data_IF_877463933089
#
_entry.id   IF_877463933089
#
_cell.length_a   1.000
_cell.length_b   1.000
_cell.length_c   1.000
_cell.angle_alpha   90.00
_cell.angle_beta   90.00
_cell.angle_gamma   90.00
#
_symmetry.space_group_name_H-M   'P 1'
#
loop_
_entity.id
_entity.type
_entity.pdbx_description
1 polymer ?
#
# COMPACT_ATOMS: atom_id res chain seq x y z
N UNK A 1 -19.42 27.27 -30.21
CA UNK A 1 -19.75 26.83 -29.50
C UNK A 1 -19.06 25.70 -29.61
N UNK A 2 -18.47 24.69 -30.60
CA UNK A 2 -18.16 23.31 -30.59
C UNK A 2 -16.77 23.52 -29.80
N UNK A 3 -16.01 24.37 -29.88
CA UNK A 3 -14.88 24.16 -29.27
C UNK A 3 -14.90 24.01 -27.78
N UNK A 4 -16.01 25.28 -26.98
CA UNK A 4 -16.66 25.11 -25.54
C UNK A 4 -17.28 23.88 -24.97
N UNK A 5 -17.78 23.49 -25.63
CA UNK A 5 -18.91 21.81 -25.43
C UNK A 5 -17.21 20.63 -25.66
N UNK A 6 -16.34 20.43 -26.38
CA UNK A 6 -15.09 19.85 -26.34
C UNK A 6 -14.32 20.23 -24.55
N UNK A 7 -13.80 21.57 -24.56
CA UNK A 7 -13.46 21.93 -23.34
C UNK A 7 -13.91 21.45 -22.00
N UNK A 8 -15.15 22.12 -22.51
CA UNK A 8 -15.76 21.10 -20.97
C UNK A 8 -15.86 20.14 -21.33
N UNK A 9 -16.27 19.07 -21.85
CA UNK A 9 -16.44 17.50 -22.15
C UNK A 9 -14.68 17.15 -21.75
N UNK A 10 -13.99 17.82 -22.17
CA UNK A 10 -12.42 17.14 -21.72
C UNK A 10 -11.86 17.44 -20.29
N UNK A 11 -12.41 18.88 -19.95
CA UNK A 11 -12.19 18.72 -18.31
C UNK A 11 -13.20 17.86 -17.05
N UNK A 12 -14.20 17.79 -17.58
CA UNK A 12 -15.01 16.98 -17.31
C UNK A 12 -14.27 15.53 -16.71
N UNK A 13 -13.70 14.73 -17.96
CA UNK A 13 -13.24 13.56 -18.22
C UNK A 13 -12.34 13.65 -17.07
N UNK A 14 -11.23 14.58 -16.82
CA UNK A 14 -9.99 14.47 -16.15
C UNK A 14 -10.62 14.31 -15.24
N UNK A 15 -11.50 15.13 -14.47
CA UNK A 15 -11.96 15.38 -13.38
C UNK A 15 -12.59 13.86 -12.87
N UNK A 16 -12.86 13.25 -14.06
CA UNK A 16 -13.64 11.75 -13.16
C UNK A 16 -12.55 10.91 -12.84
N UNK A 17 -11.70 10.99 -13.83
CA UNK A 17 -10.20 10.20 -13.98
C UNK A 17 -9.24 10.49 -12.49
N UNK A 18 -9.37 11.88 -12.30
CA UNK A 18 -8.47 12.42 -10.80
C UNK A 18 -9.34 11.88 -9.87
N UNK A 19 -10.55 12.03 -9.66
CA UNK A 19 -11.51 11.18 -8.54
C UNK A 19 -11.31 10.07 -8.58
N UNK A 20 -11.32 9.28 -9.93
CA UNK A 20 -11.43 7.62 -9.96
C UNK A 20 -9.75 7.20 -9.19
N UNK A 21 -8.69 8.12 -9.81
CA UNK A 21 -7.28 7.49 -8.56
C UNK A 21 -7.15 8.00 -7.24
N UNK A 22 -7.90 8.88 -6.61
CA UNK A 22 -8.02 9.19 -5.05
C UNK A 22 -9.00 7.99 -4.65
N UNK A 23 -9.81 7.41 -5.23
CA UNK A 23 -10.63 6.58 -4.99
C UNK A 23 -9.94 5.04 -4.72
N UNK A 24 -9.20 4.93 -5.94
CA UNK A 24 -8.10 3.71 -6.08
C UNK A 24 -7.48 3.82 -4.71
N UNK A 25 -6.63 4.54 -4.76
CA UNK A 25 -5.60 5.05 -3.54
C UNK A 25 -6.50 4.79 -1.73
N UNK A 26 -7.80 5.15 -2.03
CA UNK A 26 -8.45 4.88 -0.78
C UNK A 26 -8.39 3.73 -0.50
N UNK A 27 -8.46 2.92 -1.33
CA UNK A 27 -8.78 1.29 -1.21
C UNK A 27 -7.60 0.70 -0.99
N UNK A 28 -6.27 1.35 -1.66
CA UNK A 28 -5.17 0.68 -1.02
C UNK A 28 -4.90 0.95 0.44
N UNK A 29 -5.31 2.07 0.82
CA UNK A 29 -4.73 3.03 1.96
C UNK A 29 -5.94 2.13 3.05
N UNK A 30 -6.84 1.67 2.46
CA UNK A 30 -8.12 0.58 3.40
C UNK A 30 -7.41 -0.66 3.90
N UNK A 31 -6.46 -1.17 2.73
CA UNK A 31 -5.74 -2.50 3.16
C UNK A 31 -4.84 -2.06 3.76
N UNK A 32 -3.82 -1.26 3.84
CA UNK A 32 -2.77 -1.36 4.71
C UNK A 32 -3.49 -0.74 6.26
N UNK A 33 -4.07 0.08 6.21
CA UNK A 33 -4.97 0.37 7.67
C UNK A 33 -5.48 -0.72 8.30
N UNK A 34 -6.15 -1.76 7.57
CA UNK A 34 -6.51 -3.35 7.84
C UNK A 34 -5.36 -3.94 8.14
N UNK A 35 -4.44 -4.04 8.38
CA UNK A 35 -2.93 -4.71 8.36
C UNK A 35 -2.36 -3.99 9.50
N UNK A 36 -1.74 -2.64 9.52
CA UNK A 36 -1.97 -1.95 10.99
C UNK A 36 -2.65 -2.18 12.19
N UNK A 37 -4.38 -2.23 12.19
CA UNK A 37 -5.39 -2.30 13.17
C UNK A 37 -5.28 -4.29 13.98
N UNK A 38 -4.52 -5.44 12.87
CA UNK A 38 -4.32 -6.40 13.60
C UNK A 38 -3.45 -6.69 14.35
N UNK A 39 -2.57 -5.91 13.95
CA UNK A 39 -0.73 -5.89 14.73
C UNK A 39 -1.20 -5.74 16.71
N UNK A 40 -1.99 -5.06 17.33
CA UNK A 40 -2.23 -4.70 18.32
C UNK A 40 -2.20 -6.07 18.67
N UNK A 41 -3.34 -6.98 18.25
CA UNK A 41 -3.73 -8.34 18.69
C UNK A 41 -3.11 -9.02 18.27
N UNK A 42 -2.06 -9.34 17.44
CA UNK A 42 -1.03 -10.23 16.99
C UNK A 42 0.26 -10.54 17.93
N UNK A 43 0.62 -9.31 18.19
CA UNK A 43 1.47 -8.98 19.72
C UNK A 43 0.93 -9.26 20.63
N UNK A 44 -0.37 -8.78 21.30
CA UNK A 44 -1.03 -8.88 22.85
C UNK A 44 -0.75 -10.98 22.66
N UNK A 45 -1.49 -11.40 21.82
CA UNK A 45 -1.32 -13.32 21.75
C UNK A 45 -0.03 -13.59 21.80
N UNK A 46 0.67 -12.92 20.66
CA UNK A 46 2.83 -13.57 20.91
C UNK A 46 3.25 -13.42 22.48
N UNK A 47 2.99 -12.09 23.20
CA UNK A 47 3.14 -11.54 24.58
C UNK A 47 3.27 -13.18 25.11
N UNK A 48 1.98 -13.66 25.01
CA UNK A 48 0.96 -14.84 26.13
C UNK A 48 2.20 -16.02 25.97
N UNK A 49 2.96 -16.07 25.42
CA UNK A 49 3.83 -17.43 24.73
C UNK A 49 5.25 -17.05 24.46
N UNK A 50 5.68 -15.56 23.77
CA UNK A 50 7.02 -15.13 23.69
C UNK A 50 7.55 -14.51 24.57
N UNK A 51 7.44 -14.20 25.67
CA UNK A 51 6.85 -12.70 26.22
C UNK A 51 8.88 -12.56 26.10
N UNK A 52 9.79 -13.52 26.20
CA UNK A 52 11.11 -13.16 26.09
C UNK A 52 12.16 -12.64 25.04
N UNK A 53 10.95 -12.54 23.66
CA UNK A 53 11.04 -11.91 21.96
C UNK A 53 10.90 -10.15 21.97
N UNK A 54 10.93 -9.79 23.57
CA UNK A 54 10.78 -8.41 23.66
C UNK A 54 11.51 -7.68 22.54
N UNK A 55 12.38 -7.65 22.05
CA UNK A 55 13.02 -6.38 21.13
C UNK A 55 12.11 -7.04 19.76
N UNK A 56 12.21 -8.25 19.26
CA UNK A 56 11.29 -8.32 17.96
C UNK A 56 9.83 -7.95 18.22
N UNK A 57 9.55 -7.95 19.16
CA UNK A 57 7.77 -7.44 19.38
C UNK A 57 8.08 -5.76 19.26
N UNK A 58 9.49 -5.33 20.26
CA UNK A 58 8.91 -3.99 20.07
C UNK A 58 9.34 -3.22 18.48
N UNK A 59 10.43 -4.14 17.92
CA UNK A 59 10.63 -4.30 16.48
C UNK A 59 9.11 -3.54 15.67
N UNK A 60 8.41 -4.59 15.71
CA UNK A 60 7.23 -4.68 15.00
C UNK A 60 6.01 -2.98 16.10
N UNK A 61 6.16 -2.93 17.15
CA UNK A 61 5.26 -1.80 17.63
C UNK A 61 5.76 -0.39 17.00
N UNK A 62 7.29 -0.29 17.06
CA UNK A 62 7.75 0.73 16.62
C UNK A 62 7.71 0.87 14.99
N UNK A 63 7.64 -0.22 14.41
CA UNK A 63 7.74 0.01 12.60
C UNK A 63 6.15 0.17 12.61
N UNK A 64 5.17 -0.26 13.70
CA UNK A 64 3.56 0.03 12.99
C UNK A 64 3.20 1.17 13.52
N UNK A 65 4.14 2.12 14.23
CA UNK A 65 4.17 3.23 14.81
C UNK A 65 4.28 4.64 13.46
N UNK A 66 5.72 3.78 13.13
CA UNK A 66 5.79 5.26 11.86
C UNK A 66 5.35 5.07 10.73
N UNK A 67 4.50 3.50 10.18
CA UNK A 67 3.92 3.63 9.16
C UNK A 67 2.32 4.05 9.88
N UNK A 68 2.09 4.51 10.69
CA UNK A 68 0.88 4.86 10.81
C UNK A 68 0.75 6.62 10.74
N UNK A 69 2.16 6.98 11.12
CA UNK A 69 2.39 8.37 10.93
C UNK A 69 3.00 8.87 9.31
N UNK A 70 2.99 8.00 8.56
CA UNK A 70 3.43 8.30 7.00
C UNK A 70 1.96 8.04 6.39
N UNK A 71 1.08 9.25 6.00
CA UNK A 71 0.33 9.36 5.56
C UNK A 71 0.31 10.00 3.97
N UNK A 72 -0.83 9.36 3.14
CA UNK A 72 -0.54 10.49 1.81
C UNK A 72 -1.58 11.56 1.52
N UNK A 73 -1.56 12.65 1.18
CA UNK A 73 -2.78 13.19 0.94
C UNK A 73 -3.51 12.70 -0.55
N UNK A 74 -4.60 12.52 -0.43
CA UNK A 74 -4.71 11.68 -2.09
C UNK A 74 -4.71 12.92 -3.08
N UNK A 75 -4.96 14.13 -3.28
CA UNK A 75 -4.26 15.17 -3.88
C UNK A 75 -2.75 15.24 -4.73
N UNK A 76 -2.12 14.57 -3.43
CA UNK A 76 -0.43 15.30 -3.98
C UNK A 76 0.02 13.64 -3.58
N UNK A 77 -0.33 12.96 -4.82
CA UNK A 77 0.20 11.89 -5.00
C UNK A 77 1.66 11.43 -5.96
N UNK A 78 2.70 12.46 -5.28
CA UNK A 78 3.88 12.46 -6.06
C UNK A 78 5.01 10.94 -5.15
N UNK A 79 5.84 10.68 -6.42
CA UNK A 79 6.87 10.16 -6.22
C UNK A 79 7.65 9.72 -4.79
N UNK A 80 7.63 11.21 -4.37
CA UNK A 80 8.45 11.11 -3.57
C UNK A 80 7.46 11.19 -2.37
N UNK A 81 6.27 10.84 -1.71
CA UNK A 81 5.33 10.72 -0.87
C UNK A 81 4.59 9.71 -1.27
N UNK A 82 4.98 8.87 -1.93
CA UNK A 82 4.70 7.86 -2.81
C UNK A 82 5.49 6.40 -1.88
N UNK A 83 6.97 7.05 -2.30
CA UNK A 83 7.94 5.99 -1.71
C UNK A 83 8.43 6.51 -0.31
N UNK A 84 8.30 7.32 0.47
CA UNK A 84 8.16 7.60 1.62
C UNK A 84 6.80 6.68 2.27
N UNK A 85 5.96 6.77 2.04
CA UNK A 85 4.94 5.74 1.83
C UNK A 85 5.33 4.05 2.26
N UNK A 86 5.66 3.72 0.80
CA UNK A 86 6.29 2.59 0.39
C UNK A 86 7.60 1.62 1.61
N UNK A 87 7.73 2.90 2.29
CA UNK A 87 9.30 2.61 2.97
C UNK A 87 8.54 2.28 4.04
N UNK A 88 8.33 3.09 4.81
CA UNK A 88 7.23 2.77 5.74
C UNK A 88 6.49 1.60 6.34
N UNK A 89 5.51 0.89 5.73
CA UNK A 89 4.96 0.05 5.37
C UNK A 89 6.00 -1.44 5.02
N UNK A 90 7.49 -1.12 3.84
CA UNK A 90 7.92 -2.15 3.92
C UNK A 90 8.81 -2.62 5.16
N UNK A 91 9.14 -1.75 5.71
CA UNK A 91 9.87 -1.96 6.96
C UNK A 91 8.62 -2.58 8.59
N UNK A 92 7.61 -2.46 7.93
CA UNK A 92 6.39 -3.14 9.19
C UNK A 92 6.51 -4.48 8.46
N UNK A 93 6.42 -4.71 7.54
CA UNK A 93 6.40 -5.62 7.08
C UNK A 93 7.49 -6.45 6.78
N UNK A 94 8.95 -6.16 7.05
CA UNK A 94 10.00 -6.59 7.89
C UNK A 94 10.04 -7.27 9.00
N UNK A 95 9.42 -5.91 9.68
CA UNK A 95 9.52 -6.48 11.24
C UNK A 95 8.47 -7.37 11.55
N UNK A 96 7.33 -7.90 10.45
CA UNK A 96 6.53 -8.43 11.10
C UNK A 96 7.00 -10.00 10.31
N UNK A 97 7.92 -10.20 9.36
CA UNK A 97 8.56 -11.37 8.59
C UNK A 97 9.65 -11.58 9.94
N UNK A 98 10.16 -10.72 10.22
CA UNK A 98 11.25 -11.41 11.69
C UNK A 98 10.83 -11.87 12.64
N UNK A 99 9.43 -11.43 12.83
CA UNK A 99 8.48 -11.96 14.24
C UNK A 99 8.06 -13.12 13.60
N UNK A 100 7.34 -13.38 12.49
CA UNK A 100 6.85 -14.87 12.55
C UNK A 100 8.57 -15.78 12.28
N UNK A 101 9.08 -15.53 12.24
CA UNK A 101 10.24 -16.63 11.66
C UNK A 101 11.11 -16.95 13.76
N UNK A 102 10.50 -16.15 14.38
CA UNK A 102 11.71 -16.41 15.58
C UNK A 102 9.79 -17.30 16.12
N UNK A 103 9.03 -16.95 15.62
CA UNK A 103 7.76 -17.85 15.93
C UNK A 103 7.62 -19.24 15.77
N UNK A 104 8.22 -19.40 14.73
CA UNK A 104 8.72 -20.91 14.41
C UNK A 104 9.12 -21.67 15.74
N UNK A 105 9.99 -20.89 16.64
CA UNK A 105 10.47 -21.80 17.74
C UNK A 105 9.68 -22.04 18.91
N UNK A 106 7.62 -21.75 18.71
CA UNK A 106 6.74 -21.11 19.64
C UNK A 106 5.65 -22.69 19.11
N UNK A 107 5.90 -23.92 19.22
CA UNK A 107 4.83 -24.44 18.21
C UNK A 107 3.68 -24.40 19.31
N UNK A 108 3.60 -23.90 20.25
CA UNK A 108 2.15 -24.17 21.11
C UNK A 108 1.27 -22.68 21.14
N UNK A 109 2.18 -21.53 20.39
CA UNK A 109 1.99 -20.66 19.72
C UNK A 109 1.13 -21.01 18.31
N UNK A 110 1.90 -21.25 18.01
CA UNK A 110 1.50 -22.00 16.59
C UNK A 110 0.22 -22.42 16.47
N UNK A 111 0.07 -23.77 17.67
CA UNK A 111 -1.52 -24.05 17.57
C UNK A 111 -2.68 -23.18 18.00
N UNK A 112 -1.91 -22.04 18.42
CA UNK A 112 -3.41 -21.05 19.14
C UNK A 112 -4.39 -20.73 18.05
N UNK A 113 -5.27 -20.76 18.21
CA UNK A 113 -6.77 -20.24 17.13
C UNK A 113 -5.95 -18.85 16.77
N UNK A 114 -5.77 -18.16 18.37
CA UNK A 114 -6.32 -16.77 18.23
C UNK A 114 -5.11 -16.43 16.71
N UNK A 115 -4.02 -16.45 17.54
CA UNK A 115 -2.74 -16.64 16.13
C UNK A 115 -3.05 -17.27 14.91
N UNK A 116 -3.55 -18.55 14.60
CA UNK A 116 -3.54 -18.96 13.78
C UNK A 116 -4.82 -18.19 12.34
N UNK A 117 -5.85 -17.95 12.95
CA UNK A 117 -6.52 -16.34 12.40
C UNK A 117 -6.20 -15.27 11.96
N UNK A 118 -5.60 -14.59 13.19
CA UNK A 118 -4.81 -13.80 12.90
C UNK A 118 -3.84 -13.63 11.76
N UNK A 119 -2.84 -14.76 11.93
CA UNK A 119 -2.16 -14.93 10.25
C UNK A 119 -2.60 -14.83 8.85
N UNK A 120 -3.67 -15.76 9.06
CA UNK A 120 -4.92 -15.90 7.96
C UNK A 120 -5.00 -14.51 7.64
N UNK A 121 -5.42 -14.08 8.29
CA UNK A 121 -6.14 -12.44 8.09
C UNK A 121 -5.40 -11.35 7.77
N UNK A 122 -3.99 -11.47 8.22
CA UNK A 122 -2.78 -10.85 7.71
C UNK A 122 -2.67 -11.49 6.38
N UNK A 123 -1.99 -12.70 6.33
CA UNK A 123 -1.74 -13.14 4.66
C UNK A 123 -2.71 -12.78 3.76
N UNK A 124 -4.13 -12.72 4.35
CA UNK A 124 -5.56 -12.09 3.12
C UNK A 124 -5.44 -10.73 3.02
N UNK A 125 -5.10 -10.18 3.94
CA UNK A 125 -4.36 -8.54 3.71
C UNK A 125 -3.51 -7.91 2.57
N UNK A 126 -2.35 -9.11 3.18
CA UNK A 126 -1.00 -8.80 2.02
C UNK A 126 -1.63 -9.08 0.65
N UNK A 127 -2.04 -10.23 0.42
CA UNK A 127 -2.95 -10.58 -1.02
C UNK A 127 -3.77 -9.51 -1.50
N UNK A 128 -4.36 -8.82 -0.83
CA UNK A 128 -5.32 -7.99 -0.83
C UNK A 128 -4.91 -6.48 -1.41
N UNK A 129 -3.26 -6.15 -0.75
CA UNK A 129 -2.68 -4.72 -0.78
C UNK A 129 -1.96 -5.47 -2.35
N UNK A 130 -1.76 -6.22 -2.41
CA UNK A 130 -1.34 -6.65 -3.83
C UNK A 130 -1.97 -5.99 -5.23
N UNK A 131 -3.42 -6.41 -5.02
CA UNK A 131 -4.44 -6.18 -5.51
C UNK A 131 -4.75 -5.21 -5.90
N UNK A 132 -4.69 -4.20 -4.71
CA UNK A 132 -4.90 -3.07 -4.82
C UNK A 132 -3.85 -1.97 -5.45
N UNK A 133 -2.67 -2.58 -5.08
CA UNK A 133 -1.75 -1.85 -5.63
C UNK A 133 -1.84 -1.40 -7.61
N UNK A 134 -1.75 -2.48 -7.55
CA UNK A 134 -1.61 -3.11 -9.15
C UNK A 134 -3.50 -2.66 -9.55
N UNK A 135 -4.18 -2.07 -9.01
CA UNK A 135 -5.84 -1.56 -9.74
C UNK A 135 -5.35 -0.20 -9.32
N UNK A 136 -4.52 0.47 -8.48
CA UNK A 136 -4.27 2.01 -8.15
C UNK A 136 -3.15 2.03 -9.81
N UNK A 137 -2.18 1.34 -10.14
CA UNK A 137 -1.28 1.44 -10.96
C UNK A 137 -2.20 1.88 -11.83
N UNK A 138 -2.92 0.81 -12.56
CA UNK A 138 -3.89 0.84 -13.70
C UNK A 138 -4.68 2.07 -13.86
N UNK A 139 -5.21 2.55 -12.96
CA UNK A 139 -6.06 3.84 -12.95
C UNK A 139 -4.98 4.74 -12.96
N UNK A 140 -3.76 5.14 -12.53
CA UNK A 140 -3.33 6.18 -12.41
C UNK A 140 -2.88 6.30 -13.68
N UNK A 141 -2.73 4.91 -14.71
CA UNK A 141 -2.08 4.54 -16.52
C UNK A 141 -2.93 5.60 -17.07
N UNK A 142 -4.08 5.11 -16.50
CA UNK A 142 -5.28 5.66 -17.27
C UNK A 142 -5.17 7.12 -17.58
N UNK A 143 -5.63 7.61 -16.01
CA UNK A 143 -5.56 8.95 -15.92
C UNK A 143 -4.42 9.84 -16.89
N UNK A 144 -3.34 9.79 -15.94
CA UNK A 144 -1.76 10.07 -16.66
C UNK A 144 -1.61 10.36 -18.32
N UNK A 145 -2.37 8.64 -18.63
CA UNK A 145 -2.39 8.64 -19.95
C UNK A 145 -3.46 9.78 -20.81
N UNK A 146 -4.17 10.09 -20.14
CA UNK A 146 -5.23 10.88 -20.77
C UNK A 146 -4.71 12.35 -20.95
N UNK A 147 -4.49 12.16 -19.41
CA UNK A 147 -3.80 14.16 -19.34
C UNK A 147 -3.30 14.18 -20.41
N UNK A 148 -1.98 13.54 -20.97
CA UNK A 148 -0.86 13.63 -21.94
C UNK A 148 -1.34 13.45 -23.26
N UNK A 149 -2.08 13.09 -23.69
CA UNK A 149 -2.81 12.55 -24.85
C UNK A 149 -2.85 14.34 -25.50
N UNK A 150 -2.19 14.42 -26.68
CA UNK A 150 -2.94 15.92 -27.54
C UNK A 150 -3.78 15.36 -27.81
N UNK A 151 -5.34 16.11 -27.82
CA UNK A 151 -4.68 17.68 -27.54
C UNK A 151 -5.36 18.20 -26.28
N UNK A 152 -5.40 17.05 -25.43
CA UNK A 152 -5.91 17.25 -23.88
C UNK A 152 -4.98 17.83 -22.94
N UNK A 153 -3.17 17.31 -23.53
CA UNK A 153 -2.29 17.76 -22.73
C UNK A 153 -2.27 19.18 -22.17
N UNK A 154 -2.65 20.31 -22.87
CA UNK A 154 -2.79 21.36 -23.51
C UNK A 154 -3.90 22.55 -22.13
N UNK A 155 -4.94 21.51 -22.16
CA UNK A 155 -6.09 21.86 -21.29
C UNK A 155 -5.41 20.76 -19.85
N UNK A 156 -4.66 20.14 -19.64
CA UNK A 156 -3.99 19.53 -18.74
C UNK A 156 -3.19 20.48 -17.99
N UNK A 157 -2.53 20.96 -18.71
CA UNK A 157 -1.36 22.21 -17.99
C UNK A 157 -2.38 23.82 -17.65
N UNK A 158 -3.29 23.79 -18.48
CA UNK A 158 -3.54 25.52 -18.11
C UNK A 158 -4.97 25.00 -16.81
N UNK A 159 -5.03 23.97 -16.70
CA UNK A 159 -6.08 23.81 -15.53
C UNK A 159 -5.31 22.71 -14.07
N UNK A 160 -3.65 22.78 -14.18
CA UNK A 160 -3.21 22.18 -13.33
C UNK A 160 -3.62 20.94 -12.92
N UNK A 161 -3.61 19.68 -14.07
CA UNK A 161 -3.93 18.47 -13.92
C UNK A 161 -2.23 17.59 -13.64
N UNK A 162 -1.64 17.41 -13.05
CA UNK A 162 -0.67 16.63 -12.78
C UNK A 162 -0.66 15.03 -12.74
N UNK A 163 0.74 14.81 -13.28
CA UNK A 163 0.88 12.84 -12.74
C UNK A 163 0.61 12.38 -12.00
N UNK A 164 0.33 11.36 -12.00
CA UNK A 164 0.03 10.73 -10.46
C UNK A 164 1.71 9.60 -10.47
N UNK A 165 1.73 9.57 -9.50
CA UNK A 165 3.44 8.40 -9.23
C UNK A 165 2.86 7.11 -8.88
N UNK A 166 3.29 5.90 -9.34
CA UNK A 166 3.08 4.60 -9.45
C UNK A 166 3.70 3.82 -8.03
N UNK A 167 2.86 2.67 -7.66
CA UNK A 167 3.79 1.97 -6.81
C UNK A 167 4.94 1.52 -7.57
N UNK A 168 6.23 1.50 -7.24
CA UNK A 168 7.14 0.71 -7.42
C UNK A 168 7.61 -0.70 -6.90
N UNK A 169 7.69 -1.65 -7.73
CA UNK A 169 8.09 -3.24 -7.36
C UNK A 169 9.26 -3.02 -6.05
N UNK A 170 9.01 -3.52 -4.65
CA UNK A 170 10.02 -3.64 -3.99
C UNK A 170 11.41 -4.69 -4.14
N UNK A 171 12.50 -3.13 -3.73
CA UNK A 171 13.80 -3.33 -4.42
C UNK A 171 14.40 -4.96 -3.91
N UNK A 172 14.39 -5.87 -4.81
CA UNK A 172 14.42 -7.74 -4.48
C UNK A 172 13.58 -8.55 -4.93
N UNK A 173 12.46 -8.02 -4.96
CA UNK A 173 11.51 -8.50 -6.47
C UNK A 173 12.07 -8.98 -7.76
N UNK A 174 12.91 -8.60 -8.31
CA UNK A 174 13.80 -9.07 -9.52
C UNK A 174 14.31 -10.39 -9.40
N UNK A 175 14.75 -10.54 -7.85
CA UNK A 175 15.56 -12.13 -8.23
C UNK A 175 14.41 -13.11 -7.76
N UNK A 176 14.26 -13.57 -9.02
CA UNK A 176 13.20 -14.84 -8.99
C UNK A 176 14.38 -15.97 -8.11
N UNK A 177 13.88 -16.12 -7.07
CA UNK A 177 14.38 -17.62 -6.02
C UNK A 177 15.17 -18.58 -7.10
N UNK A 178 16.50 -18.66 -7.11
CA UNK A 178 17.10 -19.67 -7.78
C UNK A 178 16.70 -21.18 -7.40
N UNK A 179 15.65 -21.60 -7.95
CA UNK A 179 15.49 -22.90 -7.38
C UNK A 179 16.58 -23.93 -8.10
N UNK A 180 17.48 -23.95 -7.10
CA UNK A 180 18.45 -25.50 -6.76
C UNK A 180 17.61 -26.60 -6.84
N UNK A 181 17.74 -27.37 -7.60
CA UNK A 181 16.95 -28.52 -7.59
C UNK A 181 18.37 -29.35 -7.39
#
# INVERSE_FOLDING_TARGET
AILFFWVKGVYNNMVTQDEGVKTAWSQVENQYQRRMDLIPNLVNTVKGYAAHEKETLEGVVNARAEATKTTIDPSNLTEESLKKFQSAQGELGNALSRLMLVLERYPDLKANQNFMELQAQLEGTENRISVERKRFNEVAQSYNTYIRQFPNNILSGMFGFQSKAYFTAESGAEKAPKVEF
#
